data_IF_186004544064
#
_entry.id   IF_186004544064
#
_cell.length_a   1.000
_cell.length_b   1.000
_cell.length_c   1.000
_cell.angle_alpha   90.00
_cell.angle_beta   90.00
_cell.angle_gamma   90.00
#
_symmetry.space_group_name_H-M   'P 1'
#
loop_
_entity.id
_entity.type
_entity.pdbx_description
1 polymer ?
#
# COMPACT_ATOMS: atom_id res chain seq x y z
N UNK A 1 -61.58 -3.62 -3.76
CA UNK A 1 -61.74 -2.50 -5.04
C UNK A 1 -61.49 -1.75 -5.33
N UNK A 2 -60.58 -0.65 -4.70
CA UNK A 2 -60.83 0.60 -5.42
C UNK A 2 -59.46 1.46 -6.34
N UNK A 3 -60.01 1.48 -7.29
CA UNK A 3 -59.23 2.41 -8.69
C UNK A 3 -58.49 3.46 -8.21
N UNK A 4 -57.25 3.56 -7.84
CA UNK A 4 -56.81 5.20 -8.05
C UNK A 4 -55.86 5.70 -9.41
N UNK A 5 -56.43 6.61 -9.65
CA UNK A 5 -56.38 7.46 -11.05
C UNK A 5 -54.90 7.94 -10.65
N UNK A 6 -54.01 7.51 -11.98
CA UNK A 6 -53.18 8.69 -12.38
C UNK A 6 -53.78 10.13 -12.53
N UNK A 7 -53.08 11.26 -13.08
CA UNK A 7 -53.37 12.37 -13.38
C UNK A 7 -51.47 13.00 -13.84
N UNK A 8 -51.75 13.00 -15.36
CA UNK A 8 -50.53 13.55 -16.29
C UNK A 8 -50.51 14.98 -15.82
N UNK A 9 -49.29 15.23 -15.52
CA UNK A 9 -49.15 17.00 -16.19
C UNK A 9 -48.12 17.09 -16.96
N UNK A 10 -48.56 17.95 -17.99
CA UNK A 10 -47.73 18.84 -19.21
C UNK A 10 -46.58 19.51 -18.51
N UNK A 11 -45.21 19.50 -19.12
CA UNK A 11 -44.95 19.97 -20.26
C UNK A 11 -44.28 22.03 -19.78
N UNK A 12 -43.39 21.36 -20.20
CA UNK A 12 -42.69 22.86 -20.66
C UNK A 12 -41.39 22.68 -21.44
N UNK A 13 -41.41 23.57 -22.77
CA UNK A 13 -40.96 23.39 -23.87
C UNK A 13 -40.28 24.97 -23.77
N UNK A 14 -38.88 24.63 -23.47
CA UNK A 14 -37.90 25.86 -23.49
C UNK A 14 -37.74 26.00 -24.52
N UNK A 15 -38.04 27.61 -25.45
CA UNK A 15 -37.77 27.86 -26.64
C UNK A 15 -36.10 28.72 -26.50
N UNK A 16 -35.84 28.00 -27.63
CA UNK A 16 -34.68 28.46 -28.28
C UNK A 16 -34.54 29.91 -28.73
N UNK A 17 -33.60 30.46 -27.82
CA UNK A 17 -34.04 32.26 -28.36
C UNK A 17 -32.60 31.99 -29.32
N UNK A 18 -32.50 32.24 -30.60
CA UNK A 18 -31.61 33.21 -31.48
C UNK A 18 -31.33 34.37 -31.19
N UNK A 19 -29.91 34.52 -30.36
CA UNK A 19 -29.52 36.27 -30.57
C UNK A 19 -29.09 35.93 -32.02
N UNK A 20 -29.25 37.80 -32.68
CA UNK A 20 -28.44 37.71 -33.93
C UNK A 20 -26.28 37.57 -33.66
N UNK A 21 -26.01 36.94 -34.65
CA UNK A 21 -24.88 37.32 -34.78
C UNK A 21 -23.85 38.87 -34.36
N UNK A 22 -23.39 38.83 -33.68
CA UNK A 22 -22.67 40.43 -33.54
C UNK A 22 -21.68 40.34 -34.88
N UNK A 23 -20.98 41.40 -35.58
CA UNK A 23 -20.04 41.52 -36.22
C UNK A 23 -18.93 41.01 -35.30
N UNK A 24 -17.68 40.66 -35.72
CA UNK A 24 -16.79 40.11 -35.02
C UNK A 24 -15.84 41.72 -34.77
N UNK A 25 -15.47 41.80 -33.69
CA UNK A 25 -14.75 43.32 -33.07
C UNK A 25 -13.14 42.33 -33.60
N UNK A 26 -12.67 43.32 -34.46
CA UNK A 26 -11.41 43.69 -34.59
C UNK A 26 -10.99 43.31 -33.51
N UNK A 27 -10.10 42.23 -33.05
CA UNK A 27 -8.96 42.01 -32.03
C UNK A 27 -7.37 43.06 -31.89
N UNK A 28 -6.97 43.72 -31.18
CA UNK A 28 -6.31 44.42 -31.04
C UNK A 28 -5.33 43.21 -30.72
N UNK A 29 -4.06 43.18 -31.03
CA UNK A 29 -3.50 42.35 -30.51
C UNK A 29 -2.70 42.69 -28.90
N UNK A 30 -3.84 41.71 -27.99
CA UNK A 30 -3.59 41.89 -26.63
C UNK A 30 -1.47 41.15 -26.63
N UNK A 31 -0.68 42.26 -26.61
CA UNK A 31 0.36 41.88 -26.00
C UNK A 31 0.43 41.18 -24.73
N UNK A 32 0.84 39.42 -24.76
CA UNK A 32 0.75 38.64 -23.83
C UNK A 32 2.03 39.67 -22.91
N UNK A 33 1.34 39.68 -21.66
CA UNK A 33 2.91 40.21 -20.81
C UNK A 33 3.60 38.79 -20.35
N UNK A 34 4.95 39.26 -20.52
CA UNK A 34 5.40 38.04 -20.74
C UNK A 34 5.50 37.20 -19.28
N UNK A 35 5.06 36.06 -19.97
CA UNK A 35 4.93 34.60 -18.50
C UNK A 35 6.23 34.67 -17.81
N UNK A 36 6.36 35.28 -16.47
CA UNK A 36 6.70 34.98 -15.64
C UNK A 36 6.39 33.81 -14.85
N UNK A 37 6.73 32.84 -15.65
CA UNK A 37 7.29 31.56 -15.15
C UNK A 37 8.29 31.94 -13.80
N UNK A 38 7.44 31.54 -12.47
CA UNK A 38 7.55 31.41 -11.17
C UNK A 38 8.59 29.94 -11.23
N UNK A 39 9.80 30.11 -11.47
CA UNK A 39 10.61 29.10 -11.31
C UNK A 39 11.00 28.75 -9.88
N UNK A 40 9.69 28.03 -9.43
CA UNK A 40 9.81 27.06 -8.33
C UNK A 40 11.18 26.54 -8.47
N UNK A 41 12.03 27.10 -7.47
CA UNK A 41 13.47 26.15 -7.23
C UNK A 41 12.83 25.50 -6.17
N UNK A 42 12.96 24.08 -6.60
CA UNK A 42 12.88 22.97 -6.04
C UNK A 42 13.74 22.92 -4.63
N UNK A 43 13.41 22.65 -3.62
CA UNK A 43 14.06 22.65 -2.51
C UNK A 43 15.42 21.60 -2.68
N UNK A 44 16.08 21.78 -3.03
CA UNK A 44 17.71 21.00 -2.76
C UNK A 44 17.47 19.64 -1.77
N UNK A 45 17.39 18.46 -2.52
CA UNK A 45 17.03 17.45 -1.96
C UNK A 45 18.53 16.96 -1.34
N UNK A 46 17.87 17.04 0.19
CA UNK A 46 19.60 16.77 0.86
C UNK A 46 19.66 14.80 0.96
N UNK A 47 21.00 15.42 0.42
CA UNK A 47 21.70 13.44 0.54
C UNK A 47 22.41 13.76 1.68
N UNK A 48 22.85 11.73 2.12
CA UNK A 48 23.47 12.03 3.02
C UNK A 48 24.69 10.94 2.24
N UNK A 49 25.91 11.76 2.16
CA UNK A 49 27.15 11.07 1.28
C UNK A 49 27.84 10.48 2.40
N UNK A 50 28.58 9.25 1.56
CA UNK A 50 29.52 8.51 1.98
C UNK A 50 29.04 7.30 3.28
N UNK A 51 27.51 6.88 2.73
CA UNK A 51 26.98 5.63 3.53
C UNK A 51 27.55 4.50 2.76
N UNK A 52 27.57 3.76 3.74
CA UNK A 52 27.84 1.98 3.27
C UNK A 52 26.98 0.90 4.11
N UNK A 53 26.63 0.22 3.24
CA UNK A 53 25.35 -0.67 3.06
C UNK A 53 25.89 -2.15 2.62
N UNK A 54 25.21 -3.23 3.35
CA UNK A 54 25.90 -4.33 2.95
C UNK A 54 24.12 -5.34 3.18
N UNK A 55 24.50 -6.44 1.74
CA UNK A 55 22.82 -6.68 1.36
C UNK A 55 22.98 -7.26 0.13
N UNK A 56 22.24 -8.06 -0.12
CA UNK A 56 22.30 -9.20 -1.40
C UNK A 56 21.35 -8.49 -2.56
N UNK A 57 22.19 -7.97 -3.49
CA UNK A 57 21.58 -7.21 -4.95
C UNK A 57 20.50 -8.18 -5.65
N UNK A 58 19.16 -7.45 -5.79
CA UNK A 58 18.35 -8.23 -6.63
C UNK A 58 18.13 -6.99 -7.82
N UNK A 59 17.50 -7.17 -9.04
CA UNK A 59 16.47 -6.58 -9.35
C UNK A 59 15.82 -5.57 -9.14
N UNK A 60 15.34 -4.75 -9.32
CA UNK A 60 14.63 -3.72 -9.10
C UNK A 60 12.88 -3.99 -8.52
N UNK A 61 12.31 -5.31 -9.46
CA UNK A 61 11.40 -5.61 -9.81
C UNK A 61 10.12 -4.56 -10.16
N UNK A 62 9.04 -5.02 -9.99
CA UNK A 62 7.74 -3.75 -9.89
C UNK A 62 8.16 -2.61 -9.17
N UNK A 63 9.16 -1.83 -9.00
CA UNK A 63 8.90 -0.20 -8.51
C UNK A 63 8.15 0.56 -8.72
N UNK A 64 7.16 0.39 -7.50
CA UNK A 64 5.77 1.90 -7.73
C UNK A 64 6.17 2.76 -7.51
N UNK A 65 7.99 2.80 -7.57
CA UNK A 65 8.90 4.43 -7.44
C UNK A 65 9.44 4.78 -8.48
N UNK A 66 8.87 4.07 -9.70
CA UNK A 66 10.08 4.13 -10.95
C UNK A 66 11.27 4.87 -10.69
N UNK A 67 11.91 4.48 -9.95
CA UNK A 67 13.50 4.57 -9.93
C UNK A 67 14.24 3.73 -9.12
N UNK A 68 15.37 3.80 -9.31
CA UNK A 68 16.63 3.09 -9.08
C UNK A 68 16.51 1.85 -10.20
N UNK A 69 17.60 1.02 -10.77
CA UNK A 69 17.67 -0.11 -11.10
C UNK A 69 17.76 -1.41 -10.62
N UNK A 70 18.02 -1.34 -9.26
CA UNK A 70 18.11 -2.60 -8.73
C UNK A 70 17.27 -2.09 -7.03
N UNK A 71 17.83 -3.46 -6.52
CA UNK A 71 17.33 -2.96 -4.64
C UNK A 71 18.51 -3.71 -3.97
N UNK A 72 18.72 -3.77 -3.12
CA UNK A 72 19.77 -4.13 -2.03
C UNK A 72 18.94 -4.62 -1.00
N UNK A 73 18.39 -5.82 -0.80
CA UNK A 73 17.73 -6.45 -0.02
C UNK A 73 18.77 -6.72 1.71
N UNK A 74 18.75 -6.01 2.54
CA UNK A 74 19.33 -6.28 3.65
C UNK A 74 18.66 -7.41 4.42
N UNK A 75 19.83 -7.93 5.49
CA UNK A 75 19.84 -8.87 6.31
C UNK A 75 18.31 -8.91 7.38
N UNK A 76 17.39 -7.69 7.09
CA UNK A 76 16.24 -7.41 8.07
C UNK A 76 15.27 -7.58 7.18
N UNK A 77 15.12 -7.81 6.35
CA UNK A 77 14.19 -8.26 5.02
C UNK A 77 13.63 -7.06 4.33
N UNK A 78 14.49 -5.52 4.90
CA UNK A 78 13.96 -4.18 4.59
C UNK A 78 14.67 -4.21 3.19
N UNK A 79 14.95 -3.17 2.19
CA UNK A 79 15.06 -2.59 1.13
C UNK A 79 15.31 -1.44 0.42
N UNK A 80 16.79 -1.07 -0.04
CA UNK A 80 17.05 0.00 -0.73
C UNK A 80 17.04 -0.02 -2.14
N UNK A 81 16.71 1.01 -3.04
CA UNK A 81 16.73 1.54 -4.17
C UNK A 81 17.79 1.55 -4.54
N UNK A 82 18.60 0.54 -6.21
CA UNK A 82 19.79 1.25 -6.22
C UNK A 82 19.97 2.52 -7.41
N UNK A 83 20.22 3.00 -7.71
CA UNK A 83 20.59 3.83 -9.34
C UNK A 83 22.56 3.38 -9.07
N UNK A 84 22.63 3.63 -10.06
CA UNK A 84 23.98 4.10 -10.70
C UNK A 84 24.25 4.31 -11.91
N UNK A 85 25.12 5.43 -11.94
CA UNK A 85 25.93 5.73 -13.32
C UNK A 85 27.15 4.89 -13.65
N UNK A 86 28.06 4.57 -12.66
CA UNK A 86 29.39 4.12 -12.51
C UNK A 86 29.81 2.79 -12.46
N UNK A 87 28.75 2.32 -11.86
CA UNK A 87 28.99 0.62 -10.98
C UNK A 87 27.79 -0.20 -12.10
N UNK A 88 28.50 -1.34 -13.02
CA UNK A 88 26.81 -1.77 -13.40
C UNK A 88 26.76 -3.13 -11.98
N UNK A 89 25.54 -2.41 -11.81
CA UNK A 89 25.05 -3.46 -10.99
C UNK A 89 24.30 -4.54 -11.59
N UNK A 90 24.20 -5.27 -12.19
CA UNK A 90 23.75 -6.05 -12.99
C UNK A 90 25.10 -7.41 -12.75
N UNK A 91 25.98 -7.17 -12.87
CA UNK A 91 27.46 -7.76 -12.16
C UNK A 91 27.34 -8.33 -10.92
N UNK A 92 26.18 -7.93 -10.16
CA UNK A 92 26.30 -7.93 -8.47
C UNK A 92 25.14 -8.92 -8.08
N UNK A 93 24.14 -9.08 -9.34
CA UNK A 93 22.74 -9.83 -9.14
C UNK A 93 22.69 -10.91 -8.12
N UNK A 94 22.12 -11.26 -7.07
CA UNK A 94 22.00 -12.21 -6.42
C UNK A 94 23.42 -12.39 -4.91
N UNK A 95 24.27 -11.07 -5.36
CA UNK A 95 25.50 -11.82 -4.93
C UNK A 95 25.27 -10.84 -3.56
N UNK A 96 26.28 -11.10 -2.52
CA UNK A 96 26.20 -10.18 -1.45
C UNK A 96 27.47 -9.46 -1.59
N UNK A 97 27.07 -8.12 -1.05
CA UNK A 97 27.94 -7.37 -1.66
C UNK A 97 28.12 -5.73 -0.62
N UNK A 98 29.13 -4.90 -0.37
CA UNK A 98 28.99 -3.68 0.25
C UNK A 98 29.10 -2.73 -0.60
N UNK A 99 27.88 -2.05 -0.57
CA UNK A 99 27.68 -0.64 -1.73
C UNK A 99 28.23 0.53 -0.44
N UNK A 100 28.99 1.34 -1.43
CA UNK A 100 29.16 2.78 -0.98
C UNK A 100 28.73 3.98 -1.57
N UNK A 101 27.65 5.12 -1.70
CA UNK A 101 27.73 5.84 -2.26
C UNK A 101 26.59 6.74 -1.42
N UNK A 102 25.74 7.52 -1.65
CA UNK A 102 24.55 8.71 -1.11
C UNK A 102 23.79 8.07 -1.24
N UNK A 103 22.71 8.47 0.00
CA UNK A 103 21.30 8.33 0.23
C UNK A 103 20.54 9.41 0.17
N UNK A 104 19.26 9.34 -0.37
CA UNK A 104 18.19 10.04 -0.25
C UNK A 104 17.03 9.47 -0.08
N UNK A 105 16.07 10.54 0.41
CA UNK A 105 14.66 10.08 0.21
C UNK A 105 14.39 9.88 -0.90
N UNK A 106 13.09 8.99 -1.06
CA UNK A 106 12.31 9.12 -2.46
C UNK A 106 10.92 9.70 -3.25
N UNK A 107 10.64 10.25 -3.72
CA UNK A 107 10.13 10.99 -3.97
C UNK A 107 8.23 10.20 -3.15
N UNK A 108 8.19 9.67 -3.44
CA UNK A 108 6.92 8.81 -3.01
C UNK A 108 6.69 7.92 -1.70
N UNK A 109 6.31 7.71 -0.91
CA UNK A 109 6.02 6.71 0.26
C UNK A 109 7.08 6.53 1.60
N UNK A 110 8.21 7.51 1.37
CA UNK A 110 9.23 7.38 2.63
C UNK A 110 10.69 6.07 2.32
N UNK A 111 10.76 5.36 0.94
CA UNK A 111 11.37 4.33 0.78
C UNK A 111 13.00 5.53 0.48
N UNK A 112 13.83 4.55 0.99
CA UNK A 112 15.11 5.18 0.18
C UNK A 112 15.71 4.99 -0.87
N UNK A 113 16.63 5.73 -1.78
CA UNK A 113 16.75 5.74 -2.63
C UNK A 113 18.80 5.67 -2.82
N UNK A 114 19.61 4.57 -2.91
CA UNK A 114 20.98 4.59 -3.06
C UNK A 114 21.84 4.90 -4.64
N UNK A 115 22.27 6.15 -4.22
CA UNK A 115 23.43 6.33 -5.74
C UNK A 115 24.45 5.74 -5.02
N UNK A 116 24.60 4.30 -6.13
CA UNK A 116 25.86 3.67 -5.68
C UNK A 116 27.32 3.87 -6.89
N UNK A 117 28.50 4.54 -5.98
CA UNK A 117 29.84 4.60 -6.10
C UNK A 117 30.60 4.32 -6.45
N UNK A 118 30.37 3.03 -5.49
CA UNK A 118 31.42 1.94 -5.74
C UNK A 118 30.51 0.76 -4.68
N UNK A 119 30.64 -0.84 -5.38
CA UNK A 119 30.89 -1.74 -5.29
C UNK A 119 31.93 -2.95 -4.62
N UNK A 120 31.79 -3.65 -3.39
CA UNK A 120 32.16 -4.20 -3.19
C UNK A 120 32.06 -6.01 -2.89
N UNK A 121 32.13 -7.17 -3.58
CA UNK A 121 31.78 -8.71 -3.56
C UNK A 121 32.55 -9.31 -1.82
N UNK A 122 31.57 -9.44 -1.18
CA UNK A 122 31.79 -9.86 -0.20
C UNK A 122 31.85 -11.65 -0.38
N UNK A 123 32.65 -11.94 -0.38
CA UNK A 123 33.23 -13.48 -0.91
C UNK A 123 32.94 -14.03 0.71
N UNK A 124 31.64 -14.85 1.17
CA UNK A 124 31.80 -15.66 2.21
C UNK A 124 33.15 -16.65 2.19
N UNK A 125 34.12 -16.54 2.56
CA UNK A 125 35.07 -17.93 2.74
C UNK A 125 34.24 -19.20 3.60
N UNK A 126 33.87 -19.74 2.67
CA UNK A 126 33.18 -20.86 3.09
C UNK A 126 34.37 -21.47 3.99
N UNK A 127 34.39 -22.31 5.38
CA UNK A 127 35.04 -23.00 6.04
C UNK A 127 35.36 -23.77 5.36
N UNK A 128 36.70 -24.08 4.99
CA UNK A 128 37.14 -25.28 4.16
C UNK A 128 37.27 -26.13 5.18
N UNK A 129 36.30 -26.81 4.88
CA UNK A 129 36.03 -28.32 5.45
C UNK A 129 37.43 -29.04 5.49
N UNK A 130 38.65 -29.72 6.51
CA UNK A 130 39.08 -30.19 6.09
C UNK A 130 38.79 -31.45 6.65
N UNK A 131 38.35 -32.24 5.22
CA UNK A 131 38.25 -33.37 5.15
C UNK A 131 39.27 -34.30 5.92
N UNK A 132 39.63 -34.22 6.79
CA UNK A 132 39.92 -35.82 7.60
C UNK A 132 39.70 -36.96 7.29
N UNK A 133 40.36 -37.57 6.55
CA UNK A 133 39.75 -39.13 6.34
C UNK A 133 39.84 -39.78 7.43
N UNK A 134 39.67 -40.54 8.67
CA UNK A 134 39.76 -41.51 8.99
C UNK A 134 39.05 -42.76 8.45
N UNK A 135 39.91 -43.35 8.38
CA UNK A 135 39.69 -44.72 8.28
C UNK A 135 39.66 -45.81 9.42
N UNK A 136 38.63 -46.07 9.82
CA UNK A 136 38.37 -47.58 10.59
C UNK A 136 37.51 -48.12 10.92
N UNK A 137 36.92 -49.43 10.63
CA UNK A 137 35.87 -50.40 10.69
C UNK A 137 35.73 -50.29 12.09
N UNK A 138 34.52 -50.79 12.98
CA UNK A 138 34.34 -51.88 14.15
C UNK A 138 32.36 -51.33 14.16
N UNK A 139 31.71 -52.43 13.69
CA UNK A 139 31.04 -53.65 14.49
C UNK A 139 29.63 -53.20 15.36
N UNK A 140 28.32 -53.29 14.97
CA UNK A 140 26.93 -53.68 15.09
C UNK A 140 27.17 -53.87 16.85
N UNK A 141 25.74 -53.47 16.87
CA UNK A 141 24.62 -54.08 18.21
C UNK A 141 24.23 -53.42 18.91
N UNK A 142 22.91 -53.39 19.96
CA UNK A 142 22.49 -52.76 20.77
C UNK A 142 22.04 -52.55 21.96
N UNK A 143 20.85 -52.16 22.63
CA UNK A 143 20.17 -51.50 22.29
C UNK A 143 19.46 -50.55 24.04
N UNK A 144 19.18 -49.15 24.58
CA UNK A 144 17.83 -49.01 25.12
C UNK A 144 18.38 -47.83 26.81
N UNK A 145 17.13 -47.33 27.08
CA UNK A 145 17.01 -46.62 27.86
C UNK A 145 17.21 -44.97 28.51
N UNK A 146 16.49 -44.52 28.90
CA UNK A 146 16.62 -43.71 29.84
C UNK A 146 17.02 -42.03 29.40
N UNK A 147 15.84 -41.01 29.55
CA UNK A 147 15.33 -40.19 29.98
C UNK A 147 16.31 -38.83 30.68
N UNK A 148 16.08 -38.22 30.65
CA UNK A 148 16.27 -36.94 31.55
C UNK A 148 15.38 -35.23 31.32
N UNK A 149 14.29 -35.31 31.71
CA UNK A 149 13.89 -33.99 31.96
C UNK A 149 14.89 -33.29 32.52
N UNK A 150 15.06 -32.17 31.91
CA UNK A 150 15.50 -30.65 33.00
C UNK A 150 14.83 -29.69 32.97
N UNK A 151 14.02 -29.31 33.94
CA UNK A 151 13.44 -28.57 34.67
C UNK A 151 14.68 -27.15 34.81
N UNK A 152 14.53 -26.03 34.01
CA UNK A 152 15.29 -24.58 35.02
C UNK A 152 14.02 -23.34 34.04
N UNK A 153 13.46 -23.57 35.13
CA UNK A 153 13.75 -22.31 36.35
C UNK A 153 13.41 -20.79 35.97
N UNK A 154 12.18 -20.20 36.20
CA UNK A 154 11.55 -19.09 37.04
C UNK A 154 12.74 -18.32 36.84
N UNK A 155 12.18 -17.21 36.17
CA UNK A 155 13.14 -15.82 36.34
C UNK A 155 12.00 -14.69 36.02
N UNK A 156 11.11 -14.22 36.88
CA UNK A 156 10.26 -13.26 36.64
C UNK A 156 11.02 -11.87 36.89
N UNK A 157 10.32 -11.04 35.53
CA UNK A 157 11.22 -9.51 35.90
C UNK A 157 10.07 -8.96 36.50
N UNK A 158 10.81 -8.13 37.71
CA UNK A 158 10.23 -7.00 38.61
C UNK A 158 9.67 -6.49 37.32
N UNK A 159 8.30 -5.61 37.91
CA UNK A 159 7.48 -4.30 37.23
C UNK A 159 8.34 -3.21 37.77
N UNK A 160 8.83 -2.47 36.75
CA UNK A 160 9.12 -0.52 36.56
C UNK A 160 8.07 -0.13 37.68
N UNK A 161 8.21 1.08 38.34
CA UNK A 161 7.14 1.28 39.45
C UNK A 161 6.72 2.71 38.37
N UNK A 162 5.67 3.22 38.35
CA UNK A 162 4.72 4.40 38.29
C UNK A 162 5.36 5.66 38.55
N UNK A 163 6.11 6.08 37.75
CA UNK A 163 6.65 7.62 38.07
C UNK A 163 5.15 8.14 36.71
N UNK A 164 4.44 9.18 37.78
CA UNK A 164 3.64 10.10 37.26
C UNK A 164 4.27 11.41 36.64
N UNK A 165 4.44 11.75 35.77
CA UNK A 165 4.70 12.90 34.94
C UNK A 165 4.24 13.88 35.70
N UNK A 166 3.85 15.57 36.02
CA UNK A 166 3.52 17.00 36.67
C UNK A 166 2.72 17.23 35.48
N UNK A 167 1.47 17.41 35.16
CA UNK A 167 0.63 18.40 34.95
C UNK A 167 1.52 20.03 34.58
N UNK A 168 0.93 20.69 33.23
CA UNK A 168 1.26 21.88 32.98
C UNK A 168 2.49 22.43 32.28
N UNK A 169 1.96 22.95 30.94
CA UNK A 169 2.80 23.95 30.24
C UNK A 169 1.22 23.91 28.95
N UNK A 170 0.35 25.08 29.28
CA UNK A 170 -0.11 25.63 27.40
C UNK A 170 0.56 26.05 27.31
N UNK A 171 0.74 26.85 26.30
CA UNK A 171 0.58 28.13 25.54
C UNK A 171 0.82 27.89 24.03
N UNK A 172 0.01 27.61 23.40
CA UNK A 172 -0.46 28.74 22.12
C UNK A 172 0.32 28.52 20.99
N UNK A 173 0.20 27.65 19.63
CA UNK A 173 0.66 28.11 19.02
C UNK A 173 -0.48 27.47 17.63
N UNK A 174 -1.64 29.00 17.33
CA UNK A 174 -2.30 28.87 16.20
C UNK A 174 -1.68 28.63 14.93
N UNK A 175 -0.98 27.93 14.79
CA UNK A 175 -0.71 27.50 13.19
C UNK A 175 -1.77 27.03 12.11
N UNK A 176 -1.59 27.56 11.29
CA UNK A 176 -3.26 27.86 10.04
C UNK A 176 -2.76 26.51 9.46
N UNK A 177 -3.66 25.90 9.79
CA UNK A 177 -3.77 24.14 9.40
C UNK A 177 -4.10 24.41 7.51
N UNK A 178 -3.17 24.22 6.77
CA UNK A 178 -3.75 24.06 5.50
C UNK A 178 -4.23 23.10 5.35
N UNK A 179 -5.86 23.17 4.84
CA UNK A 179 -6.88 22.92 4.51
C UNK A 179 -6.30 21.83 3.89
N UNK A 180 -6.04 20.03 3.76
CA UNK A 180 -5.68 19.54 2.70
C UNK A 180 -6.80 19.37 1.01
N UNK A 181 -6.01 20.14 0.11
CA UNK A 181 -7.05 20.56 -0.96
C UNK A 181 -8.08 18.90 -1.33
N UNK A 182 -9.59 19.69 -1.43
CA UNK A 182 -10.55 19.00 -0.98
C UNK A 182 -10.89 18.13 -2.48
N UNK A 183 -10.11 16.70 -2.60
CA UNK A 183 -10.35 15.41 -3.84
C UNK A 183 -11.55 15.58 -4.02
N UNK A 184 -11.44 16.89 -5.27
CA UNK A 184 -12.95 16.34 -6.66
C UNK A 184 -12.97 15.08 -6.67
N UNK A 185 -14.62 14.65 -6.29
CA UNK A 185 -14.90 13.22 -6.82
C UNK A 185 -14.80 12.59 -8.02
N UNK A 186 -13.92 11.92 -8.55
CA UNK A 186 -13.81 11.41 -9.54
C UNK A 186 -14.62 11.35 -10.53
N UNK A 187 -15.52 11.40 -11.44
CA UNK A 187 -16.82 10.47 -11.90
C UNK A 187 -16.41 9.45 -12.54
N UNK A 188 -17.40 8.41 -11.88
CA UNK A 188 -16.93 6.89 -11.81
C UNK A 188 -17.47 6.48 -13.66
N UNK A 189 -16.03 6.13 -14.10
CA UNK A 189 -16.56 5.87 -15.40
C UNK A 189 -17.68 4.73 -15.59
N UNK A 190 -18.52 5.50 -17.09
CA UNK A 190 -19.21 4.15 -17.17
C UNK A 190 -18.95 2.51 -17.56
N UNK A 191 -17.64 2.61 -17.56
CA UNK A 191 -17.16 1.13 -17.40
C UNK A 191 -16.85 0.57 -15.74
N UNK A 192 -16.88 1.05 -15.04
CA UNK A 192 -16.77 0.87 -13.20
C UNK A 192 -18.05 0.86 -12.82
N UNK A 193 -18.95 1.65 -13.34
CA UNK A 193 -20.50 1.17 -13.15
C UNK A 193 -21.21 0.65 -13.71
N UNK A 194 -20.44 -0.26 -14.82
CA UNK A 194 -21.11 -1.68 -15.59
C UNK A 194 -20.50 -2.60 -14.48
N UNK A 195 -19.09 -3.08 -14.36
CA UNK A 195 -18.08 -3.62 -13.46
C UNK A 195 -19.18 -3.61 -12.06
N UNK A 196 -19.73 -2.63 -11.56
CA UNK A 196 -20.47 -2.51 -10.15
C UNK A 196 -21.55 -3.37 -10.59
N UNK A 197 -22.65 -3.22 -11.49
CA UNK A 197 -23.85 -3.59 -11.49
C UNK A 197 -23.57 -4.74 -11.36
N UNK A 198 -22.82 -5.57 -12.33
CA UNK A 198 -22.32 -6.97 -12.74
C UNK A 198 -21.93 -7.82 -11.40
N UNK A 199 -21.26 -7.04 -10.23
CA UNK A 199 -21.13 -7.58 -8.78
C UNK A 199 -21.93 -7.60 -8.11
N UNK A 200 -22.86 -6.56 -8.23
CA UNK A 200 -24.40 -6.11 -7.35
C UNK A 200 -25.16 -7.01 -7.42
N UNK A 201 -25.06 -7.62 -9.06
CA UNK A 201 -26.22 -9.48 -9.51
C UNK A 201 -26.02 -10.02 -8.86
N UNK A 202 -24.72 -10.09 -8.42
CA UNK A 202 -24.06 -11.60 -7.54
C UNK A 202 -24.67 -12.31 -6.39
N UNK A 203 -24.61 -13.36 -6.11
CA UNK A 203 -24.86 -13.50 -4.87
C UNK A 203 -23.68 -13.46 -3.99
N UNK A 204 -24.17 -13.20 -2.49
CA UNK A 204 -22.73 -12.62 -1.80
C UNK A 204 -23.12 -13.77 -0.41
N UNK A 205 -23.86 -15.08 -0.55
CA UNK A 205 -23.74 -15.92 0.01
C UNK A 205 -22.18 -17.00 0.49
N UNK A 206 -21.91 -17.15 1.63
CA UNK A 206 -20.48 -17.19 2.32
C UNK A 206 -20.09 -18.68 1.45
N UNK A 207 -20.50 -19.61 0.62
CA UNK A 207 -20.31 -20.78 -0.40
C UNK A 207 -19.72 -19.62 -1.43
N UNK A 208 -19.82 -18.65 -1.70
CA UNK A 208 -19.21 -17.86 -3.14
C UNK A 208 -17.91 -17.13 -3.06
N UNK A 209 -17.61 -17.05 -1.53
CA UNK A 209 -16.23 -16.57 -1.31
C UNK A 209 -14.81 -17.67 -1.60
N UNK A 210 -14.68 -18.09 -2.61
CA UNK A 210 -13.96 -19.11 -2.35
C UNK A 210 -12.71 -19.11 -2.87
N UNK A 211 -12.12 -17.97 -3.32
CA UNK A 211 -10.81 -17.66 -3.58
C UNK A 211 -10.31 -16.28 -2.13
N UNK A 212 -9.13 -16.59 -2.66
CA UNK A 212 -8.34 -15.58 -1.46
C UNK A 212 -7.11 -14.63 -1.99
N UNK A 213 -6.90 -13.54 -1.75
CA UNK A 213 -5.34 -12.98 -2.19
C UNK A 213 -5.13 -12.75 -0.69
N UNK A 214 -3.51 -13.42 -0.61
CA UNK A 214 -2.81 -13.58 0.51
C UNK A 214 -1.20 -12.91 0.13
N UNK A 215 -0.69 -12.18 1.21
CA UNK A 215 0.51 -11.59 1.39
C UNK A 215 1.21 -12.25 2.39
N UNK A 216 2.59 -12.77 2.10
CA UNK A 216 3.22 -13.13 3.72
C UNK A 216 4.27 -12.05 3.99
N UNK A 217 4.29 -11.19 2.50
CA UNK A 217 4.89 -9.99 3.57
C UNK A 217 4.35 -9.22 3.80
N UNK A 218 2.84 -8.76 4.17
CA UNK A 218 1.74 -8.20 4.77
C UNK A 218 1.67 -8.73 5.75
N UNK A 219 1.56 -10.21 5.79
CA UNK A 219 0.77 -10.80 6.48
C UNK A 219 -1.02 -10.96 6.36
N UNK A 220 -1.52 -10.75 5.95
CA UNK A 220 -2.75 -10.69 5.15
C UNK A 220 -3.50 -11.52 4.59
N UNK A 221 -5.08 -11.77 4.51
CA UNK A 221 -5.54 -12.54 3.44
C UNK A 221 -6.94 -11.82 3.44
N UNK A 222 -7.33 -11.60 2.25
CA UNK A 222 -8.77 -11.07 2.11
C UNK A 222 -9.94 -12.18 1.21
N UNK A 223 -10.68 -12.23 1.99
CA UNK A 223 -11.77 -13.35 0.96
C UNK A 223 -12.17 -13.06 -0.38
N UNK A 224 -11.94 -13.23 -1.62
CA UNK A 224 -12.53 -13.22 -2.81
C UNK A 224 -13.46 -14.12 -3.55
N UNK A 225 -14.67 -13.26 -4.16
CA UNK A 225 -15.62 -14.04 -4.53
C UNK A 225 -15.15 -14.82 -6.07
N UNK A 226 -16.54 -16.02 -5.83
CA UNK A 226 -15.54 -16.74 -7.16
C UNK A 226 -15.16 -16.64 -8.40
N UNK A 227 -16.60 -15.45 -8.73
CA UNK A 227 -16.38 -14.79 -9.89
C UNK A 227 -15.96 -13.39 -9.93
N UNK A 228 -15.26 -13.07 -9.32
CA UNK A 228 -13.99 -11.69 -9.82
C UNK A 228 -12.47 -12.00 -9.11
N UNK A 229 -12.33 -10.66 -10.31
CA UNK A 229 -10.88 -11.01 -10.37
C UNK A 229 -10.16 -9.99 -9.18
N UNK A 230 -9.10 -9.91 -8.84
CA UNK A 230 -8.34 -9.40 -7.59
C UNK A 230 -6.88 -8.84 -8.56
N UNK A 231 -6.01 -7.77 -8.49
CA UNK A 231 -4.97 -7.46 -8.38
C UNK A 231 -4.25 -6.65 -7.36
N UNK A 232 -3.35 -6.90 -7.23
CA UNK A 232 -2.57 -6.20 -6.34
C UNK A 232 -1.13 -4.99 -6.81
N UNK A 233 -1.67 -3.80 -6.20
CA UNK A 233 -0.89 -2.79 -6.31
C UNK A 233 0.29 -2.17 -6.04
N UNK A 234 0.63 -3.54 -4.67
CA UNK A 234 2.01 -2.48 -3.75
C UNK A 234 1.00 -1.38 -2.76
N UNK A 235 2.30 -0.91 -2.44
CA UNK A 235 1.68 0.25 -1.48
C UNK A 235 1.45 1.56 -2.89
N UNK A 236 0.72 2.38 -2.72
CA UNK A 236 0.82 4.01 -3.34
C UNK A 236 0.51 4.95 -2.32
N UNK A 237 0.66 6.41 -3.52
CA UNK A 237 0.73 7.19 -2.14
C UNK A 237 0.32 7.57 -1.42
N UNK A 238 -1.31 6.98 -1.23
CA UNK A 238 -2.07 6.92 0.01
C UNK A 238 -1.97 5.79 1.13
N UNK A 239 -1.83 4.75 0.24
CA UNK A 239 -1.48 3.32 0.76
C UNK A 239 -0.59 2.67 1.09
N UNK A 240 -0.76 1.96 2.43
CA UNK A 240 0.37 1.01 2.36
C UNK A 240 0.31 0.27 1.67
N UNK A 241 -0.48 -0.87 1.63
CA UNK A 241 -1.21 -1.51 0.36
C UNK A 241 -2.42 -1.60 -0.22
N UNK A 242 -2.26 -1.98 -1.46
CA UNK A 242 -3.65 -1.52 -2.14
C UNK A 242 -4.23 -2.86 -3.18
N UNK A 243 -5.23 -2.72 -2.83
CA UNK A 243 -5.60 -4.44 -3.66
C UNK A 243 -7.01 -3.82 -4.42
N UNK A 244 -7.49 -4.27 -5.50
CA UNK A 244 -8.94 -4.22 -6.00
C UNK A 244 -9.33 -5.12 -6.32
N UNK A 245 -10.88 -5.40 -6.98
CA UNK A 245 -11.77 -6.39 -7.04
C UNK A 245 -12.64 -5.60 -8.35
N UNK A 246 -12.92 -6.62 -8.82
CA UNK A 246 -13.69 -6.25 -10.32
C UNK A 246 -13.93 -7.72 -11.06
N UNK A 247 -15.22 -7.43 -11.36
CA UNK A 247 -16.15 -8.32 -12.45
C UNK A 247 -15.67 -9.02 -13.49
N UNK A 248 -14.52 -8.02 -13.89
CA UNK A 248 -13.57 -8.22 -14.89
C UNK A 248 -11.88 -8.04 -14.88
N UNK A 249 -11.24 -8.65 -15.64
CA UNK A 249 -9.62 -8.18 -15.39
C UNK A 249 -9.26 -6.72 -15.11
N UNK A 250 -8.37 -6.48 -14.05
CA UNK A 250 -8.30 -5.32 -13.75
C UNK A 250 -6.87 -4.96 -14.17
N UNK A 251 -6.70 -3.67 -15.15
CA UNK A 251 -5.73 -3.36 -15.79
C UNK A 251 -4.52 -2.07 -15.02
N UNK A 252 -5.36 -1.12 -14.70
CA UNK A 252 -4.65 0.11 -14.12
C UNK A 252 -4.79 0.44 -12.50
N UNK A 253 -4.93 0.81 -11.91
CA UNK A 253 -5.09 1.76 -10.28
C UNK A 253 -6.10 2.32 -11.06
N UNK A 254 -6.89 2.00 -9.63
CA UNK A 254 -8.84 2.82 -9.80
C UNK A 254 -9.71 2.24 -10.68
N UNK A 255 -8.98 1.14 -11.30
CA UNK A 255 -10.18 0.27 -12.26
C UNK A 255 -11.16 -0.61 -11.44
N UNK A 256 -11.08 -1.19 -10.64
CA UNK A 256 -12.10 -1.90 -9.19
C UNK A 256 -12.69 -1.20 -8.55
N UNK A 257 -14.62 -1.66 -9.00
CA UNK A 257 -15.31 -1.32 -8.43
C UNK A 257 -15.12 -1.63 -6.37
N UNK A 258 -14.38 -2.42 -6.11
CA UNK A 258 -13.63 -2.03 -4.78
C UNK A 258 -12.20 -1.81 -4.41
N UNK A 259 -12.09 -1.51 -3.29
CA UNK A 259 -10.65 -0.84 -3.19
C UNK A 259 -10.24 -1.71 -1.69
N UNK A 260 -9.47 -2.15 -1.25
CA UNK A 260 -9.00 -2.77 0.09
C UNK A 260 -7.80 -1.69 0.28
N UNK A 261 -7.36 -0.83 1.38
CA UNK A 261 -5.83 0.01 1.38
C UNK A 261 -5.87 -0.54 3.08
N UNK A 262 -4.56 -1.02 3.16
CA UNK A 262 -3.68 -0.61 4.02
C UNK A 262 -3.56 0.39 4.47
N UNK A 263 -3.27 1.54 5.87
CA UNK A 263 -3.52 3.09 5.89
C UNK A 263 -2.60 2.60 6.98
N UNK A 264 -1.76 3.78 7.00
CA UNK A 264 -1.16 4.24 8.61
C UNK A 264 -2.75 4.68 9.67
N UNK A 265 -2.56 4.43 10.75
CA UNK A 265 -3.05 5.37 11.91
C UNK A 265 -3.92 3.87 12.15
N UNK A 266 -4.54 4.99 13.40
CA UNK A 266 -6.22 3.65 13.92
C UNK A 266 -7.57 3.45 13.37
N UNK A 267 -8.57 3.16 13.31
CA UNK A 267 -9.44 3.39 13.23
C UNK A 267 -10.69 4.31 14.19
N UNK A 268 -9.73 4.75 15.17
CA UNK A 268 -10.36 5.41 16.07
C UNK A 268 -9.93 6.92 15.90
N UNK A 269 -8.94 7.45 14.40
CA UNK A 269 -8.35 8.56 14.09
C UNK A 269 -9.90 8.94 13.14
N UNK A 270 -10.06 7.96 12.55
CA UNK A 270 -11.41 8.18 11.33
C UNK A 270 -12.81 8.65 12.74
N UNK A 271 -12.61 8.37 13.61
CA UNK A 271 -13.97 8.20 14.78
C UNK A 271 -15.01 7.19 14.15
N UNK A 272 -14.56 5.99 13.87
CA UNK A 272 -14.95 4.77 13.74
C UNK A 272 -14.39 4.08 14.47
N UNK A 273 -15.34 2.36 14.48
CA UNK A 273 -14.79 1.46 15.22
C UNK A 273 -14.44 0.35 14.47
N UNK A 274 -13.81 -0.49 15.28
CA UNK A 274 -13.01 -2.07 13.99
C UNK A 274 -14.52 -2.94 13.77
N UNK A 275 -14.35 -3.00 12.53
CA UNK A 275 -15.67 -4.05 11.71
C UNK A 275 -16.91 -3.12 11.14
N UNK A 276 -16.54 -1.58 11.68
CA UNK A 276 -17.89 -0.85 11.39
C UNK A 276 -18.05 -0.35 10.06
N UNK A 277 -19.03 -0.58 8.79
CA UNK A 277 -19.30 -0.30 8.00
C UNK A 277 -20.24 0.75 7.91
N UNK A 278 -19.85 1.98 7.21
CA UNK A 278 -20.08 3.37 7.18
C UNK A 278 -20.43 4.10 5.58
N UNK A 279 -21.78 4.55 5.75
CA UNK A 279 -21.66 5.07 4.32
C UNK A 279 -21.29 6.73 4.39
N UNK A 280 -20.11 6.93 3.29
CA UNK A 280 -19.43 8.14 2.95
C UNK A 280 -19.33 8.68 1.76
N UNK A 281 -19.68 9.49 1.41
CA UNK A 281 -19.68 10.08 -0.13
C UNK A 281 -19.80 9.96 -1.25
N UNK A 282 -21.55 8.92 -1.31
CA UNK A 282 -22.13 8.01 -1.89
C UNK A 282 -20.92 6.71 -2.29
N UNK A 283 -19.89 6.33 -1.06
CA UNK A 283 -19.62 5.22 -1.28
C UNK A 283 -19.98 4.43 -0.06
N UNK A 284 -19.27 3.21 0.62
CA UNK A 284 -19.55 2.36 1.59
C UNK A 284 -17.97 2.06 1.26
N UNK A 285 -18.03 2.53 3.21
CA UNK A 285 -16.09 2.01 3.78
C UNK A 285 -16.47 1.53 5.02
N UNK A 286 -15.83 0.03 4.82
CA UNK A 286 -15.59 -0.87 5.40
C UNK A 286 -13.90 -0.72 6.66
N UNK A 287 -14.16 -0.49 7.87
CA UNK A 287 -12.85 -0.13 8.57
C UNK A 287 -12.37 -1.47 9.66
N UNK A 288 -11.56 -1.66 9.17
CA UNK A 288 -10.74 -2.91 10.63
C UNK A 288 -9.62 -2.93 11.07
N UNK A 289 -9.41 -2.50 12.24
CA UNK A 289 -8.15 -2.29 13.08
C UNK A 289 -7.13 -3.76 12.74
N UNK A 290 -6.12 -2.87 12.15
CA UNK A 290 -4.57 -3.84 12.62
C UNK A 290 -3.52 -3.24 13.05
N UNK A 291 -2.56 -4.16 12.97
CA UNK A 291 -1.35 -4.09 14.06
C UNK A 291 -0.56 -2.91 13.58
N UNK A 292 0.58 -2.37 14.55
CA UNK A 292 1.50 -1.40 14.32
C UNK A 292 1.09 -0.50 13.89
N UNK A 293 -0.44 0.14 14.61
CA UNK A 293 -0.84 1.06 14.15
C UNK A 293 -1.06 1.23 12.64
N UNK A 294 -2.00 0.89 12.25
CA UNK A 294 -2.30 0.25 10.53
C UNK A 294 -3.79 0.01 10.60
N UNK A 295 -4.44 0.23 9.54
CA UNK A 295 -5.78 -0.41 9.95
C UNK A 295 -6.74 -0.67 8.16
N UNK A 296 -7.50 -0.95 7.73
CA UNK A 296 -7.79 -1.49 6.36
C UNK A 296 -8.81 -0.58 6.46
N UNK A 297 -8.83 0.18 4.91
CA UNK A 297 -10.11 0.53 4.54
C UNK A 297 -10.88 0.16 3.34
N UNK A 298 -11.89 -0.63 3.45
CA UNK A 298 -13.10 -1.18 2.48
C UNK A 298 -13.57 -0.14 1.68
N UNK A 299 -13.32 -0.14 0.66
CA UNK A 299 -14.24 0.91 -0.17
C UNK A 299 -14.88 0.04 -1.04
N UNK A 300 -16.17 0.55 -1.86
CA UNK A 300 -16.75 0.24 -2.61
C UNK A 300 -18.21 1.52 -2.72
N UNK A 301 -19.01 1.49 -3.95
CA UNK A 301 -20.43 1.88 -4.22
C UNK A 301 -21.52 1.41 -3.27
N UNK A 302 -22.49 2.09 -2.72
CA UNK A 302 -23.34 1.57 -1.92
C UNK A 302 -24.08 0.24 -2.32
N UNK A 303 -24.01 -0.29 -3.83
CA UNK A 303 -24.82 -1.52 -3.85
C UNK A 303 -24.15 -2.56 -3.75
N UNK A 304 -22.68 -2.35 -3.41
CA UNK A 304 -21.73 -3.49 -3.33
C UNK A 304 -21.45 -3.10 -1.49
N UNK A 305 -22.41 -2.70 -0.50
CA UNK A 305 -22.65 -2.68 0.91
C UNK A 305 -22.02 -4.00 1.30
N UNK A 306 -22.50 -5.25 1.07
CA UNK A 306 -22.98 -6.46 1.66
C UNK A 306 -21.68 -7.08 1.11
N UNK A 307 -20.83 -6.94 -0.03
CA UNK A 307 -19.51 -7.43 -0.19
C UNK A 307 -18.46 -6.83 0.69
N UNK A 308 -18.57 -5.46 0.94
CA UNK A 308 -17.49 -4.43 1.90
C UNK A 308 -17.19 -5.30 3.04
N UNK A 309 -18.74 -5.54 3.50
CA UNK A 309 -19.40 -5.88 4.52
C UNK A 309 -18.57 -7.39 5.20
N UNK A 310 -18.72 -7.99 4.09
CA UNK A 310 -18.26 -9.30 4.15
C UNK A 310 -16.60 -9.76 3.99
N UNK A 311 -15.99 -8.51 3.25
CA UNK A 311 -14.23 -8.11 3.10
C UNK A 311 -14.11 -8.06 4.58
N UNK A 312 -14.64 -6.92 5.00
CA UNK A 312 -14.32 -6.33 6.81
C UNK A 312 -14.00 -7.38 7.60
N UNK A 313 -15.51 -8.28 7.56
CA UNK A 313 -15.13 -9.39 8.70
C UNK A 313 -14.47 -10.56 8.81
N UNK A 314 -14.38 -10.67 6.91
CA UNK A 314 -13.38 -11.88 6.96
C UNK A 314 -12.11 -11.84 6.49
N UNK A 315 -11.40 -10.41 6.67
CA UNK A 315 -10.08 -10.41 6.71
C UNK A 315 -9.10 -10.73 7.70
N UNK A 316 -8.42 -11.46 7.55
CA UNK A 316 -7.55 -12.52 8.78
C UNK A 316 -6.33 -12.29 8.44
N UNK A 317 -5.11 -12.54 9.24
CA UNK A 317 -3.89 -12.83 8.98
C UNK A 317 -3.51 -13.60 8.75
N UNK A 318 -2.58 -13.63 7.52
CA UNK A 318 -1.97 -14.83 6.92
C UNK A 318 -1.11 -15.50 8.19
N UNK A 319 -1.57 -16.46 8.30
CA UNK A 319 -0.74 -17.79 8.84
C UNK A 319 0.09 -18.76 8.21
N UNK A 320 1.19 -19.18 8.20
CA UNK A 320 1.46 -20.08 7.34
C UNK A 320 1.31 -21.79 7.84
#
# INVERSE_FOLDING_TARGET
MYKLLIPCIFGAILIAGCAPASPPAEEEPIEEPPDLALQEEEPPIRETRNVIYQGIVKPAGISIYMQGSHRLQLPDGKFILLESNTVDLNGYVNENVELLGALRPTVEAGGMIMRVEQARLIVDEEPLQETTETTDAFEAVPPADDIIQQDEETAEPEEPQDEAPPDDVTDIATGNERQPPEEEPIPSSPEISARTQMMASDSFSANQWTQQYCTSHIGFCIPVHRNWWFKSFGATSTSLWHVELSSEEIRALYDGPIQVNLVTGTVGSKKTTDGQVREQDGQVVGYREWNDNRHFEIKGQLTLEEAVRYITTNLREYVE
#
